data_IF_559012252316
#
_entry.id   IF_559012252316
#
_cell.length_a   1.000
_cell.length_b   1.000
_cell.length_c   1.000
_cell.angle_alpha   90.00
_cell.angle_beta   90.00
_cell.angle_gamma   90.00
#
_symmetry.space_group_name_H-M   'P 1'
#
loop_
_entity.id
_entity.type
_entity.pdbx_description
1 polymer ?
#
# COMPACT_ATOMS: atom_id res chain seq x y z
N UNK A 1 -5.88 16.14 -12.13
CA UNK A 1 -4.21 16.07 -13.20
C UNK A 1 -3.12 16.82 -12.40
N UNK A 2 -3.88 18.02 -11.62
CA UNK A 2 -2.43 18.82 -11.11
C UNK A 2 -1.67 17.69 -10.10
N UNK A 3 -2.05 17.68 -9.09
CA UNK A 3 -1.64 16.97 -7.77
C UNK A 3 -1.22 15.62 -8.35
N UNK A 4 -1.74 14.76 -9.49
CA UNK A 4 -0.50 13.62 -9.91
C UNK A 4 1.07 14.01 -10.42
N UNK A 5 0.16 15.48 -11.52
CA UNK A 5 1.64 15.49 -11.85
C UNK A 5 2.61 16.43 -11.66
N UNK A 6 1.88 17.19 -10.28
CA UNK A 6 3.23 17.87 -9.27
C UNK A 6 4.18 16.46 -8.61
N UNK A 7 3.40 15.74 -8.05
CA UNK A 7 3.78 13.98 -7.53
C UNK A 7 4.39 13.79 -8.41
N UNK A 8 4.28 13.85 -9.70
CA UNK A 8 5.14 13.33 -10.50
C UNK A 8 6.57 14.02 -11.01
N UNK A 9 6.60 14.74 -10.79
CA UNK A 9 7.35 16.14 -10.59
C UNK A 9 8.33 16.12 -9.51
N UNK A 10 7.91 16.41 -8.57
CA UNK A 10 8.39 16.23 -6.87
C UNK A 10 9.53 15.21 -7.20
N UNK A 11 8.46 14.02 -7.61
CA UNK A 11 9.36 12.37 -7.16
C UNK A 11 10.56 12.21 -8.34
N UNK A 12 10.79 12.70 -9.22
CA UNK A 12 11.72 12.92 -10.46
C UNK A 12 12.82 13.81 -9.92
N UNK A 13 12.95 14.33 -9.49
CA UNK A 13 14.15 15.04 -8.77
C UNK A 13 14.49 14.00 -7.59
N UNK A 14 16.12 13.57 -7.47
CA UNK A 14 16.88 12.73 -7.06
C UNK A 14 16.98 13.05 -5.97
N UNK A 15 16.35 12.24 -4.71
CA UNK A 15 16.38 12.62 -3.41
C UNK A 15 14.96 13.92 -2.93
N UNK A 16 14.17 13.02 -2.57
CA UNK A 16 12.93 13.87 -1.68
C UNK A 16 13.57 13.87 -0.47
N UNK A 17 14.55 15.27 0.09
CA UNK A 17 14.89 15.16 1.35
C UNK A 17 13.52 15.49 2.39
N UNK A 18 13.52 15.20 3.42
CA UNK A 18 11.95 15.91 4.33
C UNK A 18 11.47 16.71 3.83
N UNK A 19 12.81 18.15 4.31
CA UNK A 19 12.45 18.87 3.67
C UNK A 19 11.85 19.70 2.90
N UNK A 20 12.23 19.22 1.64
CA UNK A 20 11.68 19.63 0.51
C UNK A 20 10.53 19.18 0.25
N UNK A 21 10.10 17.85 0.59
CA UNK A 21 8.42 17.30 0.67
C UNK A 21 8.07 18.77 1.27
N UNK A 22 8.26 18.99 2.84
CA UNK A 22 7.05 19.74 3.68
C UNK A 22 7.48 21.00 2.93
N UNK A 23 8.10 22.09 2.36
CA UNK A 23 8.33 23.04 2.26
C UNK A 23 7.35 22.67 0.65
N UNK A 24 7.08 22.26 -0.34
CA UNK A 24 6.66 22.17 -1.29
C UNK A 24 5.43 21.91 -1.60
N UNK A 25 4.96 20.60 -0.54
CA UNK A 25 3.36 19.77 -0.53
C UNK A 25 2.69 20.37 0.44
N UNK A 26 3.18 21.24 1.78
CA UNK A 26 2.55 22.01 3.08
C UNK A 26 1.89 23.74 2.49
N UNK A 27 2.19 23.76 0.99
CA UNK A 27 1.99 24.97 0.42
C UNK A 27 0.76 24.85 -0.22
N UNK A 28 -0.11 23.52 -0.85
CA UNK A 28 -0.89 23.12 -1.59
C UNK A 28 -2.24 22.96 -0.79
N UNK A 29 -3.07 24.14 -1.37
CA UNK A 29 -4.78 24.24 -1.54
C UNK A 29 -5.47 23.03 -2.04
N UNK A 30 -5.67 22.29 -1.83
CA UNK A 30 -6.54 20.64 -2.77
C UNK A 30 -7.99 21.51 -2.54
N UNK A 31 -8.60 21.28 -3.82
CA UNK A 31 -9.81 21.63 -4.27
C UNK A 31 -10.62 20.00 -4.04
N UNK A 32 -11.72 19.93 -3.14
CA UNK A 32 -12.17 18.99 -3.83
C UNK A 32 -12.92 18.82 -4.60
N UNK A 33 -13.12 17.62 -5.66
CA UNK A 33 -13.53 17.08 -6.92
C UNK A 33 -14.73 15.90 -6.42
N UNK A 34 -15.41 16.01 -7.46
CA UNK A 34 -17.04 15.43 -7.25
C UNK A 34 -16.46 14.39 -7.28
N UNK A 35 -16.79 13.47 -6.49
CA UNK A 35 -16.37 11.79 -5.95
C UNK A 35 -16.73 10.96 -7.48
N UNK A 36 -15.72 10.05 -7.50
CA UNK A 36 -16.07 9.51 -9.36
C UNK A 36 -16.38 8.01 -8.25
N UNK A 37 -17.12 7.20 -9.19
CA UNK A 37 -17.63 5.78 -8.22
C UNK A 37 -17.14 4.72 -9.04
N UNK A 38 -16.79 3.59 -8.02
CA UNK A 38 -16.01 2.11 -8.27
C UNK A 38 -16.53 2.13 -9.92
N UNK A 39 -17.76 1.77 -9.92
CA UNK A 39 -18.66 1.75 -11.09
C UNK A 39 -18.78 1.98 -12.13
N UNK A 40 -17.78 3.86 -12.64
CA UNK A 40 -17.38 3.95 -13.23
C UNK A 40 -16.02 3.93 -14.00
N UNK A 41 -15.51 3.72 -13.47
CA UNK A 41 -13.72 3.25 -13.73
C UNK A 41 -13.18 2.12 -13.14
N UNK A 42 -13.78 1.20 -12.69
CA UNK A 42 -13.29 -0.60 -12.47
C UNK A 42 -13.63 -1.08 -13.70
N UNK A 43 -12.89 -1.66 -14.70
CA UNK A 43 -13.28 -3.02 -15.18
C UNK A 43 -13.47 -4.31 -15.09
N UNK A 44 -13.69 -5.06 -15.76
CA UNK A 44 -14.02 -6.40 -14.84
C UNK A 44 -12.74 -7.49 -15.43
N UNK A 45 -11.90 -6.58 -16.18
CA UNK A 45 -10.59 -6.77 -15.74
C UNK A 45 -9.56 -6.69 -14.97
N UNK A 46 -9.81 -5.45 -14.53
CA UNK A 46 -9.18 -5.35 -13.55
C UNK A 46 -9.46 -6.11 -11.85
N UNK A 47 -10.88 -6.62 -12.33
CA UNK A 47 -11.92 -6.74 -10.76
C UNK A 47 -11.00 -8.38 -10.87
N UNK A 48 -10.86 -9.13 -12.07
CA UNK A 48 -10.70 -10.74 -12.39
C UNK A 48 -9.08 -10.63 -11.89
N UNK A 49 -8.34 -9.67 -12.04
CA UNK A 49 -7.07 -9.81 -11.69
C UNK A 49 -6.48 -9.49 -10.81
N UNK A 50 -7.39 -8.53 -9.94
CA UNK A 50 -7.31 -8.53 -8.51
C UNK A 50 -7.63 -9.67 -7.71
N UNK A 51 -8.90 -10.16 -8.56
CA UNK A 51 -9.20 -11.45 -7.80
C UNK A 51 -8.18 -12.67 -7.56
N UNK A 52 -7.23 -13.01 -8.96
CA UNK A 52 -6.62 -14.22 -9.16
C UNK A 52 -5.35 -14.10 -8.32
N UNK A 53 -5.16 -12.43 -8.17
CA UNK A 53 -3.64 -12.37 -7.31
C UNK A 53 -4.11 -12.34 -5.98
N UNK A 54 -5.32 -11.87 -5.47
CA UNK A 54 -5.46 -12.41 -4.48
C UNK A 54 -5.53 -13.60 -4.14
N UNK A 55 -6.06 -14.24 -4.62
CA UNK A 55 -6.29 -16.08 -4.59
C UNK A 55 -4.50 -16.74 -4.70
N UNK A 56 -3.91 -16.20 -5.48
CA UNK A 56 -2.58 -16.49 -5.62
C UNK A 56 -1.34 -16.10 -4.45
N UNK A 57 -1.83 -15.12 -3.49
CA UNK A 57 -1.30 -14.39 -2.28
C UNK A 57 -1.71 -15.55 -0.80
N UNK A 58 -3.45 -15.79 -1.54
CA UNK A 58 -3.64 -16.50 -0.38
C UNK A 58 -3.08 -18.12 0.37
N UNK A 59 -2.54 -18.38 -0.96
CA UNK A 59 -2.06 -20.28 -1.49
C UNK A 59 -0.28 -19.67 -1.54
N UNK A 60 0.04 -18.63 -1.52
CA UNK A 60 1.22 -18.58 -1.59
C UNK A 60 2.21 -18.82 -0.35
N UNK A 61 1.74 -19.18 1.14
CA UNK A 61 2.53 -19.23 2.06
C UNK A 61 1.64 -20.44 2.66
N UNK A 62 2.16 -21.32 3.83
CA UNK A 62 1.18 -22.40 4.37
C UNK A 62 0.28 -21.34 5.03
N UNK A 63 0.80 -20.02 5.71
CA UNK A 63 0.24 -19.67 6.74
C UNK A 63 -1.56 -19.35 6.02
N UNK A 64 -1.74 -19.29 4.81
CA UNK A 64 -2.94 -18.98 4.14
C UNK A 64 -4.36 -20.38 4.50
N UNK A 65 -3.64 -21.32 4.84
CA UNK A 65 -4.40 -22.99 5.50
C UNK A 65 -5.08 -22.14 6.61
N UNK A 66 -4.81 -21.52 7.08
CA UNK A 66 -5.10 -21.33 8.35
C UNK A 66 -6.02 -20.17 8.62
N UNK A 67 -6.38 -19.32 7.61
CA UNK A 67 -7.54 -18.40 7.46
C UNK A 67 -8.70 -19.05 6.78
N UNK A 68 -10.23 -19.15 7.40
CA UNK A 68 -11.26 -18.67 6.53
C UNK A 68 -11.09 -18.12 5.07
N UNK A 69 -12.37 -18.51 4.21
CA UNK A 69 -12.55 -18.03 2.85
C UNK A 69 -13.33 -16.71 3.70
N UNK A 70 -14.27 -16.45 4.63
CA UNK A 70 -14.65 -15.23 5.36
C UNK A 70 -13.40 -14.45 5.47
N UNK A 71 -11.94 -14.30 6.59
CA UNK A 71 -11.09 -13.86 6.40
C UNK A 71 -10.41 -13.71 4.84
N UNK A 72 -10.41 -14.33 4.11
CA UNK A 72 -9.89 -13.82 2.71
C UNK A 72 -10.62 -12.50 2.12
N UNK A 73 -11.92 -12.97 2.08
CA UNK A 73 -12.94 -11.95 1.50
C UNK A 73 -12.76 -10.56 2.26
N UNK A 74 -12.48 -10.53 3.58
CA UNK A 74 -12.71 -9.38 4.69
C UNK A 74 -11.28 -8.75 4.15
N UNK A 75 -10.02 -9.43 4.37
CA UNK A 75 -8.71 -9.24 4.56
C UNK A 75 -7.85 -9.04 3.73
N UNK A 76 -8.05 -9.97 2.86
CA UNK A 76 -6.72 -9.82 1.43
C UNK A 76 -7.85 -9.60 0.29
N UNK A 77 -8.67 -10.35 -0.33
CA UNK A 77 -9.92 -9.78 -1.20
C UNK A 77 -9.60 -8.39 -2.08
N UNK A 78 -9.81 -7.40 -0.84
CA UNK A 78 -10.37 -5.42 -0.95
C UNK A 78 -8.98 -5.09 -2.03
N UNK A 79 -9.57 -4.59 -3.07
CA UNK A 79 -9.02 -3.99 -4.32
C UNK A 79 -8.04 -2.77 -4.12
N UNK A 80 -8.38 -1.91 -2.85
CA UNK A 80 -8.24 -0.51 -2.15
C UNK A 80 -8.08 -0.87 -0.71
N UNK A 81 -7.71 0.07 0.36
CA UNK A 81 -7.64 0.81 1.71
C UNK A 81 -8.68 1.39 1.52
N UNK A 82 -8.99 2.55 0.90
CA UNK A 82 -9.29 3.82 1.41
C UNK A 82 -10.08 4.78 0.17
N UNK A 83 -9.88 5.58 0.34
CA UNK A 83 -10.88 6.47 -1.22
C UNK A 83 -9.72 6.39 -2.16
N UNK A 84 -8.66 5.73 -2.64
CA UNK A 84 -7.64 6.23 -3.65
C UNK A 84 -8.10 5.54 -4.40
N UNK A 85 -7.26 5.66 -5.92
CA UNK A 85 -7.78 5.77 -7.09
C UNK A 85 -7.32 4.36 -7.52
N UNK A 86 -8.04 3.36 -8.25
CA UNK A 86 -7.71 1.53 -8.59
C UNK A 86 -6.48 1.69 -9.10
N UNK A 87 -5.51 1.13 -8.62
CA UNK A 87 -3.89 0.96 -9.38
C UNK A 87 -3.84 -0.96 -9.25
N UNK A 88 -2.73 -0.61 -10.02
CA UNK A 88 -2.12 -2.36 -10.28
C UNK A 88 -1.24 -2.93 -9.13
N UNK A 89 -1.45 -2.44 -7.99
CA UNK A 89 -0.44 -2.25 -6.88
C UNK A 89 -0.13 -4.05 -6.28
N UNK A 90 -1.08 -5.16 -6.60
CA UNK A 90 -1.16 -6.28 -6.07
C UNK A 90 0.15 -6.99 -6.61
N UNK A 91 0.27 -6.57 -8.35
CA UNK A 91 1.67 -7.21 -9.02
C UNK A 91 2.63 -6.62 -9.02
N UNK A 92 2.36 -5.29 -8.94
CA UNK A 92 3.94 -4.77 -8.52
C UNK A 92 4.45 -5.01 -6.76
N UNK A 93 3.67 -4.92 -6.13
CA UNK A 93 4.51 -5.58 -4.92
C UNK A 93 4.68 -6.85 -4.76
N UNK A 94 3.85 -7.95 -5.41
CA UNK A 94 4.12 -9.25 -5.53
C UNK A 94 5.80 -9.08 -6.35
N UNK A 95 5.51 -8.55 -7.37
CA UNK A 95 7.00 -8.91 -8.24
C UNK A 95 8.15 -8.60 -7.30
N UNK A 96 7.97 -7.32 -6.50
CA UNK A 96 9.25 -6.84 -5.45
C UNK A 96 9.57 -7.56 -4.34
N UNK A 97 8.37 -8.19 -3.61
CA UNK A 97 8.60 -8.33 -2.13
C UNK A 97 8.45 -9.82 -2.07
N UNK A 98 7.57 -10.97 -2.80
CA UNK A 98 7.45 -12.11 -2.42
C UNK A 98 9.26 -12.69 -2.81
N UNK A 99 10.07 -12.53 -3.41
CA UNK A 99 11.25 -12.74 -3.65
C UNK A 99 12.57 -12.59 -2.71
N UNK A 100 11.82 -11.71 -2.21
CA UNK A 100 12.51 -10.72 -0.99
C UNK A 100 12.36 -11.71 0.40
N UNK A 101 10.61 -11.99 0.65
CA UNK A 101 10.47 -12.71 1.77
C UNK A 101 10.93 -14.00 1.47
N UNK A 102 10.73 -14.85 0.21
CA UNK A 102 11.30 -16.23 0.46
C UNK A 102 13.06 -15.92 0.54
N UNK A 103 13.80 -14.61 0.70
CA UNK A 103 15.42 -14.95 0.74
C UNK A 103 15.46 -14.73 2.66
N UNK A 104 14.41 -14.01 2.95
CA UNK A 104 14.34 -13.41 4.65
C UNK A 104 14.16 -15.27 5.48
N UNK A 105 12.96 -15.46 4.62
CA UNK A 105 12.21 -16.21 5.92
C UNK A 105 11.62 -17.20 5.09
N UNK A 106 11.45 -18.58 5.17
CA UNK A 106 11.10 -19.90 4.51
C UNK A 106 10.34 -20.48 5.60
N UNK A 107 9.83 -19.85 7.02
CA UNK A 107 9.23 -21.22 7.92
C UNK A 107 7.99 -20.86 7.59
N UNK A 108 7.21 -21.09 8.61
CA UNK A 108 5.35 -20.80 8.65
C UNK A 108 4.97 -20.31 9.73
N UNK A 109 5.69 -19.37 10.03
CA UNK A 109 5.40 -18.29 11.86
C UNK A 109 5.09 -17.26 10.82
N UNK A 110 3.75 -16.47 11.04
CA UNK A 110 3.58 -15.17 10.02
C UNK A 110 4.23 -14.33 11.11
N UNK A 111 4.48 -13.38 12.37
CA UNK A 111 5.18 -13.35 13.28
C UNK A 111 6.76 -13.09 13.04
N UNK A 112 6.91 -14.04 12.81
CA UNK A 112 8.74 -14.38 12.35
C UNK A 112 8.77 -13.19 10.77
N UNK A 113 7.46 -13.67 9.96
CA UNK A 113 7.67 -13.35 8.54
C UNK A 113 7.86 -11.96 8.29
N UNK A 114 6.70 -10.99 9.77
CA UNK A 114 6.40 -9.91 9.61
C UNK A 114 7.86 -8.93 10.07
N UNK A 115 7.93 -9.70 10.94
CA UNK A 115 9.43 -9.43 11.99
C UNK A 115 10.59 -8.99 10.69
N UNK A 116 10.53 -10.01 10.47
CA UNK A 116 11.95 -9.97 9.21
C UNK A 116 11.65 -9.35 7.93
N UNK A 117 10.48 -9.07 7.70
CA UNK A 117 9.90 -7.71 6.60
C UNK A 117 10.41 -6.45 6.82
N UNK A 118 9.44 -6.12 8.56
CA UNK A 118 10.18 -4.63 8.93
C UNK A 118 11.58 -4.40 8.84
N UNK A 119 12.41 -5.26 9.92
CA UNK A 119 14.07 -5.36 9.61
C UNK A 119 14.53 -4.88 8.14
N UNK A 120 14.03 -5.73 7.24
CA UNK A 120 14.51 -4.95 5.92
C UNK A 120 13.99 -3.86 5.39
N UNK A 121 12.37 -3.32 5.85
CA UNK A 121 12.28 -2.23 5.53
C UNK A 121 12.67 -1.03 5.90
N UNK A 122 12.94 -1.19 7.25
CA UNK A 122 13.76 0.36 8.05
C UNK A 122 15.29 0.25 7.57
N UNK A 123 16.18 -0.47 6.50
CA UNK A 123 17.22 -0.55 5.68
C UNK A 123 16.74 0.09 4.67
N UNK A 124 15.93 -0.55 3.91
CA UNK A 124 15.56 -0.56 2.44
C UNK A 124 14.81 0.20 1.48
N UNK A 125 13.94 0.67 3.03
CA UNK A 125 12.52 2.02 2.68
C UNK A 125 12.32 2.81 3.72
N UNK A 126 13.38 3.79 4.13
CA UNK A 126 13.47 5.03 4.45
C UNK A 126 12.30 5.89 4.44
N UNK A 127 11.05 5.67 5.17
CA UNK A 127 10.01 6.49 5.13
C UNK A 127 10.00 8.05 5.80
N UNK A 128 9.38 8.70 4.85
CA UNK A 128 9.67 10.17 5.20
C UNK A 128 8.03 10.72 5.39
N UNK A 129 8.49 10.86 7.02
CA UNK A 129 7.24 11.31 8.00
C UNK A 129 6.73 12.54 7.92
N UNK A 130 5.59 12.98 8.11
CA UNK A 130 5.42 14.43 7.60
C UNK A 130 3.84 14.56 7.75
N UNK A 131 3.68 15.26 9.13
CA UNK A 131 1.98 15.30 9.36
C UNK A 131 1.53 16.22 8.96
N UNK A 132 1.91 17.30 8.03
CA UNK A 132 0.89 18.04 7.19
C UNK A 132 0.31 17.33 5.93
N UNK A 133 0.56 16.15 5.92
CA UNK A 133 0.16 15.78 4.52
C UNK A 133 -1.29 15.14 4.48
N UNK A 134 -2.37 15.84 3.90
CA UNK A 134 -3.37 15.82 4.05
C UNK A 134 -4.05 15.34 2.37
N UNK A 135 -3.16 14.46 2.05
CA UNK A 135 -3.92 14.36 0.56
C UNK A 135 -4.62 12.74 0.86
N UNK A 136 -5.66 12.46 -0.22
CA UNK A 136 -6.67 11.47 -0.05
C UNK A 136 -5.77 10.47 0.26
N UNK A 137 -5.94 8.97 0.26
CA UNK A 137 -5.81 7.69 -0.07
C UNK A 137 -4.39 8.04 -1.05
N UNK A 138 -3.36 7.21 -1.07
CA UNK A 138 -2.70 7.39 -2.11
C UNK A 138 -2.10 6.05 -2.20
N UNK A 139 -2.40 5.57 -3.74
CA UNK A 139 -2.33 4.33 -4.30
C UNK A 139 -0.83 3.25 -4.06
N UNK A 140 -1.41 2.04 -4.34
CA UNK A 140 -0.06 1.49 -3.81
C UNK A 140 0.72 1.93 -4.54
N UNK A 141 1.11 1.65 -5.92
CA UNK A 141 2.27 2.08 -6.84
C UNK A 141 2.81 3.36 -6.57
N UNK A 142 1.92 4.74 -6.34
CA UNK A 142 2.93 5.28 -5.60
C UNK A 142 3.37 5.51 -4.50
N UNK A 143 2.93 4.47 -3.21
CA UNK A 143 4.06 4.45 -1.83
C UNK A 143 4.89 3.50 -2.44
N UNK A 144 4.66 2.48 -3.13
CA UNK A 144 6.02 2.22 -3.64
C UNK A 144 7.22 2.49 -4.32
N UNK A 145 7.00 3.68 -4.88
CA UNK A 145 7.68 4.42 -5.77
C UNK A 145 8.17 5.88 -4.92
N UNK A 146 7.49 5.58 -3.49
CA UNK A 146 7.26 7.15 -3.27
C UNK A 146 7.06 6.97 -1.59
N UNK A 147 8.19 6.84 -0.56
CA UNK A 147 8.18 6.65 0.84
C UNK A 147 7.98 7.74 1.27
N UNK A 148 6.56 8.17 1.54
CA UNK A 148 6.56 9.53 1.98
C UNK A 148 5.04 9.48 2.09
N UNK A 149 4.75 10.42 3.59
CA UNK A 149 3.01 10.43 4.08
C UNK A 149 3.38 10.79 5.66
N UNK A 150 2.11 10.64 6.31
CA UNK A 150 2.03 10.62 7.56
C UNK A 150 2.03 9.04 7.67
N UNK A 151 1.58 9.03 9.06
CA UNK A 151 0.89 7.09 9.84
C UNK A 151 0.17 6.69 9.11
N UNK A 152 -1.06 7.35 8.36
CA UNK A 152 -1.40 6.62 7.23
C UNK A 152 -1.13 6.18 6.23
N UNK A 153 -0.05 6.60 5.09
CA UNK A 153 0.50 6.20 4.43
C UNK A 153 1.26 4.80 4.46
N UNK A 154 1.74 5.19 5.80
CA UNK A 154 3.04 4.14 6.43
C UNK A 154 1.79 2.89 6.23
N UNK A 155 0.89 3.32 6.97
CA UNK A 155 0.03 2.05 7.46
C UNK A 155 -0.39 1.49 6.08
N UNK A 156 -1.01 2.26 5.50
CA UNK A 156 -1.56 1.91 3.81
C UNK A 156 -0.48 1.02 3.10
N UNK A 157 0.73 1.29 2.90
CA UNK A 157 2.19 0.92 2.55
C UNK A 157 2.31 -0.60 3.35
N UNK A 158 1.88 -0.81 4.01
CA UNK A 158 2.09 -1.90 4.93
C UNK A 158 1.08 -3.07 4.73
N UNK A 159 -0.12 -2.73 4.68
CA UNK A 159 -1.40 -3.48 4.29
C UNK A 159 -1.34 -3.77 2.75
N UNK A 160 -0.95 -2.87 2.22
CA UNK A 160 -0.63 -3.69 0.62
C UNK A 160 0.48 -4.37 0.27
N UNK A 161 1.43 -4.13 1.25
CA UNK A 161 2.35 -5.11 1.40
C UNK A 161 1.89 -6.88 1.99
N UNK A 162 1.35 -6.33 3.11
CA UNK A 162 0.74 -7.49 3.59
C UNK A 162 -0.30 -9.09 2.98
N UNK A 163 -1.26 -7.86 2.73
CA UNK A 163 -1.79 -8.72 1.71
C UNK A 163 -1.26 -9.33 0.12
N UNK A 164 -0.63 -8.60 0.03
CA UNK A 164 0.40 -9.22 -1.40
C UNK A 164 1.13 -10.61 -0.80
N UNK A 165 1.28 -10.96 0.18
CA UNK A 165 2.06 -12.05 1.11
C UNK A 165 1.02 -12.96 1.36
N UNK A 166 -0.20 -13.10 1.41
CA UNK A 166 -1.20 -13.42 2.12
C UNK A 166 -1.52 -13.42 2.93
N UNK A 167 -1.52 -12.48 4.27
CA UNK A 167 -1.40 -12.28 5.19
C UNK A 167 -2.45 -11.25 5.60
N UNK A 168 -3.48 -11.71 5.90
CA UNK A 168 -5.29 -10.97 6.42
C UNK A 168 -4.57 -9.51 7.35
N UNK A 169 -4.99 -8.43 6.57
CA UNK A 169 -4.70 -7.45 7.81
C UNK A 169 -5.67 -6.33 7.27
N UNK A 170 -5.96 -5.51 8.66
CA UNK A 170 -7.09 -4.52 8.88
C UNK A 170 -6.39 -3.36 8.98
N UNK A 171 -6.54 -1.81 9.34
CA UNK A 171 -6.37 -1.02 9.92
C UNK A 171 -7.16 -0.45 11.14
N UNK A 172 -7.12 -0.30 12.18
CA UNK A 172 -8.01 0.13 12.84
C UNK A 172 -7.36 1.78 13.29
N UNK A 173 -8.35 2.70 13.44
CA UNK A 173 -8.06 3.82 13.92
C UNK A 173 -8.65 4.69 15.16
N UNK A 174 -7.55 4.98 15.82
CA UNK A 174 -8.32 5.69 17.40
C UNK A 174 -8.28 6.95 17.24
N UNK A 175 -9.36 7.65 17.39
CA UNK A 175 -9.45 9.00 17.64
C UNK A 175 -9.62 9.47 19.18
N UNK A 176 -8.55 9.77 19.48
CA UNK A 176 -8.75 10.40 20.81
C UNK A 176 -9.13 11.84 20.37
N UNK A 177 -10.64 12.32 21.64
CA UNK A 177 -10.90 13.31 21.66
C UNK A 177 -10.60 14.13 22.70
#
# INVERSE_FOLDING_TARGET
DSIRHYLTVATKQESCLPFDVEQKWGAYHYKQEKPIYDVQVLTAEYLIENIDLAFEAWQYRDWGKHYSFDDFCHYLLPYRIGDEAPDNWRRTFAARYRPVLDSLYQGTDVVVAVDSLQHYLQRTYPFCYNNDFQFPHLGGEFLLQHAVGACREETDFMIYLLRTLGIPVASDRYIYS
#
